data_IF_622835998146
#
_entry.id   IF_622835998146
#
_cell.length_a   1.000
_cell.length_b   1.000
_cell.length_c   1.000
_cell.angle_alpha   90.00
_cell.angle_beta   90.00
_cell.angle_gamma   90.00
#
_symmetry.space_group_name_H-M   'P 1'
#
loop_
_entity.id
_entity.type
_entity.pdbx_description
1 polymer ?
#
# COMPACT_ATOMS: atom_id res chain seq x y z
N UNK A 1 -11.81 -34.88 -26.37
CA UNK A 1 -11.26 -36.48 -26.09
C UNK A 1 -10.33 -36.23 -24.41
N UNK A 2 -11.01 -37.30 -23.92
CA UNK A 2 -10.77 -37.51 -22.85
C UNK A 2 -9.50 -38.26 -22.18
N UNK A 3 -8.26 -37.19 -20.98
CA UNK A 3 -7.62 -37.76 -20.80
C UNK A 3 -7.90 -38.99 -19.89
N UNK A 4 -7.01 -39.90 -20.39
CA UNK A 4 -7.35 -41.07 -19.44
C UNK A 4 -6.23 -40.49 -18.21
N UNK A 5 -6.93 -40.76 -16.82
CA UNK A 5 -5.68 -40.72 -16.05
C UNK A 5 -5.15 -41.80 -15.60
N UNK A 6 -4.45 -42.23 -15.60
CA UNK A 6 -3.61 -43.65 -15.56
C UNK A 6 -3.82 -44.26 -14.58
N UNK A 7 -4.63 -45.36 -15.05
CA UNK A 7 -4.89 -46.72 -14.25
C UNK A 7 -3.77 -47.04 -13.38
N UNK A 8 -3.88 -47.17 -11.99
CA UNK A 8 -3.08 -48.10 -11.11
C UNK A 8 -3.04 -49.19 -11.75
N UNK A 9 -3.52 -50.04 -12.17
CA UNK A 9 -3.28 -51.54 -12.32
C UNK A 9 -2.48 -51.66 -13.29
N UNK A 10 -1.96 -50.78 -14.32
CA UNK A 10 -0.94 -50.77 -15.38
C UNK A 10 0.33 -50.49 -14.91
N UNK A 11 0.49 -49.90 -13.54
CA UNK A 11 1.20 -49.99 -12.88
C UNK A 11 1.68 -50.81 -12.02
N UNK A 12 0.43 -51.81 -11.40
CA UNK A 12 1.12 -52.55 -10.54
C UNK A 12 1.78 -53.88 -11.05
N UNK A 13 2.07 -54.39 -12.31
CA UNK A 13 1.82 -55.27 -13.11
C UNK A 13 3.81 -55.23 -13.41
N UNK A 14 3.75 -54.25 -13.76
CA UNK A 14 5.43 -53.29 -14.16
C UNK A 14 6.44 -53.49 -12.92
N UNK A 15 6.41 -53.84 -12.00
CA UNK A 15 6.93 -54.30 -10.58
C UNK A 15 7.05 -55.60 -10.01
N UNK A 16 5.87 -56.59 -10.96
CA UNK A 16 6.29 -57.96 -10.71
C UNK A 16 7.36 -58.68 -10.81
N UNK A 17 8.11 -58.21 -12.07
CA UNK A 17 9.41 -59.25 -12.65
C UNK A 17 10.56 -58.56 -12.39
N UNK A 18 10.65 -58.13 -11.27
CA UNK A 18 11.85 -57.74 -10.90
C UNK A 18 12.20 -58.22 -9.15
N UNK A 19 12.93 -59.48 -9.57
CA UNK A 19 14.03 -60.07 -8.97
C UNK A 19 14.22 -59.25 -7.01
N UNK A 20 13.52 -59.66 -6.08
CA UNK A 20 13.15 -59.68 -4.48
C UNK A 20 14.51 -59.42 -4.09
N UNK A 21 15.15 -58.50 -3.75
CA UNK A 21 16.07 -58.43 -2.52
C UNK A 21 15.20 -58.36 -1.67
N UNK A 22 15.73 -59.54 -0.39
CA UNK A 22 15.85 -59.58 0.93
C UNK A 22 16.34 -58.11 1.89
N UNK A 23 15.23 -56.85 2.03
CA UNK A 23 15.65 -56.29 2.95
C UNK A 23 14.43 -56.07 3.90
N UNK A 24 14.36 -56.93 5.33
CA UNK A 24 12.93 -56.27 6.22
C UNK A 24 13.20 -55.35 6.20
N UNK A 25 12.12 -54.71 5.97
CA UNK A 25 11.24 -53.52 5.63
C UNK A 25 10.28 -53.48 6.87
N UNK A 26 10.49 -53.13 7.70
CA UNK A 26 9.99 -52.69 9.31
C UNK A 26 8.74 -52.17 8.70
N UNK A 27 7.48 -52.68 8.49
CA UNK A 27 6.23 -52.61 8.18
C UNK A 27 6.15 -51.94 9.95
N UNK A 28 5.31 -50.92 9.87
CA UNK A 28 4.95 -50.04 11.46
C UNK A 28 4.45 -51.17 11.86
N UNK A 29 3.90 -51.94 12.72
CA UNK A 29 3.25 -52.78 13.46
C UNK A 29 2.34 -51.55 14.21
N UNK A 30 1.65 -51.00 14.05
CA UNK A 30 0.63 -50.81 14.83
C UNK A 30 -0.42 -51.72 14.62
N UNK A 31 -0.13 -53.15 15.39
CA UNK A 31 -0.73 -53.87 15.78
C UNK A 31 -1.61 -53.75 16.95
N UNK A 32 -2.96 -53.24 17.30
CA UNK A 32 -3.78 -53.50 17.72
C UNK A 32 -3.87 -53.73 19.64
N UNK A 33 -3.79 -52.88 20.27
CA UNK A 33 -4.05 -53.13 21.75
C UNK A 33 -4.89 -52.41 22.68
N UNK A 34 -5.91 -51.78 21.82
CA UNK A 34 -7.09 -51.46 23.01
C UNK A 34 -8.64 -51.78 21.96
N UNK A 35 -9.41 -52.51 23.16
CA UNK A 35 -10.28 -53.39 22.74
C UNK A 35 -11.72 -52.11 22.01
N UNK A 36 -12.04 -52.31 20.80
CA UNK A 36 -13.51 -51.80 20.08
C UNK A 36 -14.51 -51.15 21.25
N UNK A 37 -14.12 -49.41 21.62
CA UNK A 37 -15.51 -49.46 21.96
C UNK A 37 -16.22 -48.61 21.51
N UNK A 38 -17.89 -49.40 21.11
CA UNK A 38 -18.69 -48.46 20.84
C UNK A 38 -18.91 -47.75 19.18
N UNK A 39 -19.87 -48.61 18.37
CA UNK A 39 -21.04 -47.53 17.58
C UNK A 39 -20.47 -46.75 16.15
N UNK A 40 -19.29 -46.79 16.10
CA UNK A 40 -18.95 -46.42 14.66
C UNK A 40 -18.61 -47.23 13.88
N UNK A 41 -18.19 -47.61 12.63
CA UNK A 41 -17.86 -47.74 12.04
C UNK A 41 -16.26 -47.48 11.94
N UNK A 42 -14.96 -48.41 12.14
CA UNK A 42 -14.01 -47.69 12.03
C UNK A 42 -13.30 -48.66 10.97
N UNK A 43 -12.81 -48.06 10.19
CA UNK A 43 -11.84 -48.05 8.53
C UNK A 43 -10.43 -47.59 9.36
N UNK A 44 -9.80 -49.14 9.27
CA UNK A 44 -8.37 -49.34 9.51
C UNK A 44 -7.19 -49.06 8.17
N UNK A 45 -7.05 -48.47 7.90
CA UNK A 45 -6.15 -48.14 6.56
C UNK A 45 -5.31 -48.56 7.04
N UNK A 46 -4.44 -49.95 6.78
CA UNK A 46 -2.76 -49.92 6.69
C UNK A 46 -2.09 -49.65 5.90
N UNK A 47 -0.95 -48.51 5.88
CA UNK A 47 -0.44 -47.45 4.39
C UNK A 47 0.80 -47.96 4.64
N UNK A 48 1.14 -48.43 3.48
CA UNK A 48 2.91 -48.85 3.80
C UNK A 48 3.53 -47.58 3.93
N UNK A 49 5.17 -47.38 4.52
CA UNK A 49 5.51 -46.14 5.29
C UNK A 49 6.02 -44.93 3.42
N UNK A 50 5.94 -45.49 2.45
CA UNK A 50 5.85 -44.34 1.57
C UNK A 50 4.92 -43.84 1.32
N UNK A 51 3.99 -44.52 1.20
CA UNK A 51 2.42 -44.03 1.10
C UNK A 51 2.19 -43.12 1.72
N UNK A 52 2.40 -42.94 3.08
CA UNK A 52 1.74 -42.18 4.37
C UNK A 52 3.08 -40.78 4.17
N UNK A 53 4.28 -40.68 3.70
CA UNK A 53 4.93 -39.85 2.96
C UNK A 53 4.53 -39.57 1.93
N UNK A 54 4.53 -39.83 1.06
CA UNK A 54 3.40 -39.09 -0.26
C UNK A 54 2.22 -38.25 0.40
N UNK A 55 1.03 -38.91 1.07
CA UNK A 55 0.14 -38.67 1.18
C UNK A 55 0.01 -36.95 2.80
N UNK A 56 1.61 -37.36 3.11
CA UNK A 56 1.76 -36.21 3.79
C UNK A 56 2.16 -34.95 3.01
N UNK A 57 2.93 -35.14 2.17
CA UNK A 57 3.35 -34.11 1.40
C UNK A 57 2.27 -33.70 0.28
N UNK A 58 1.40 -34.42 0.21
CA UNK A 58 -0.16 -33.96 -0.51
C UNK A 58 -1.03 -33.50 0.76
N UNK A 59 -1.21 -33.55 1.55
CA UNK A 59 -1.82 -32.86 2.30
C UNK A 59 -1.12 -31.51 3.29
N UNK A 60 0.22 -31.58 3.08
CA UNK A 60 1.00 -30.08 3.18
C UNK A 60 0.59 -29.39 2.41
N UNK A 61 1.18 -29.30 1.19
CA UNK A 61 0.82 -29.09 -0.52
C UNK A 61 -0.47 -28.29 -0.57
N UNK A 62 -1.86 -29.44 -0.22
CA UNK A 62 -2.87 -28.71 -0.38
C UNK A 62 -3.39 -27.90 0.58
N UNK A 63 -2.85 -27.85 2.01
CA UNK A 63 -3.12 -27.02 3.29
C UNK A 63 -2.10 -25.71 3.04
N UNK A 64 -1.00 -25.68 2.39
CA UNK A 64 0.07 -24.31 1.73
C UNK A 64 -1.50 -24.08 0.79
N UNK A 65 -1.32 -24.95 -0.25
CA UNK A 65 -2.67 -23.98 -1.60
C UNK A 65 -3.87 -23.42 -0.92
N UNK A 66 -4.72 -23.93 0.28
CA UNK A 66 -5.66 -23.61 0.92
C UNK A 66 -5.08 -22.25 1.56
N UNK A 67 -4.32 -22.24 2.25
CA UNK A 67 -3.94 -20.70 2.85
C UNK A 67 -3.64 -19.72 2.03
N UNK A 68 -2.46 -20.26 1.09
CA UNK A 68 -2.13 -19.28 0.11
C UNK A 68 -3.25 -18.82 -1.04
N UNK A 69 -3.83 -19.99 -1.24
CA UNK A 69 -5.07 -19.91 -2.27
C UNK A 69 -5.90 -18.81 -1.72
N UNK A 70 -6.01 -18.62 -0.25
CA UNK A 70 -7.61 -17.69 0.92
C UNK A 70 -6.67 -16.08 0.38
N UNK A 71 -5.82 -15.83 -0.02
CA UNK A 71 -5.00 -14.39 -0.59
C UNK A 71 -5.34 -14.28 -1.99
N UNK A 72 -5.97 -13.60 -2.54
CA UNK A 72 -6.41 -13.01 -3.74
C UNK A 72 -5.39 -12.49 -4.33
N UNK A 73 -4.54 -13.69 -5.57
CA UNK A 73 -3.50 -13.45 -5.49
C UNK A 73 -2.47 -12.54 -6.39
N UNK A 74 -3.64 -11.14 -6.67
CA UNK A 74 -3.29 -9.83 -7.25
C UNK A 74 -2.94 -9.44 -5.82
N UNK A 75 -3.78 -9.24 -4.65
CA UNK A 75 -2.96 -8.93 -2.93
C UNK A 75 -1.36 -9.71 -3.04
N UNK A 76 -1.10 -10.93 -3.14
CA UNK A 76 0.11 -11.27 -2.35
C UNK A 76 1.21 -10.53 -3.33
N UNK A 77 0.83 -11.20 -4.76
CA UNK A 77 1.50 -10.60 -5.75
C UNK A 77 2.12 -8.79 -5.49
N UNK A 78 0.90 -8.46 -5.24
CA UNK A 78 1.71 -6.83 -4.85
C UNK A 78 2.54 -6.51 -3.30
N UNK A 79 2.63 -7.71 -2.44
CA UNK A 79 2.71 -7.31 -0.87
C UNK A 79 3.95 -8.25 -1.82
N UNK A 80 4.56 -8.91 -2.20
CA UNK A 80 5.51 -9.24 -2.61
C UNK A 80 6.27 -8.00 -3.42
N UNK A 81 5.79 -7.86 -4.52
CA UNK A 81 6.54 -6.33 -4.58
C UNK A 81 6.90 -5.74 -3.75
N UNK A 82 5.97 -4.97 -3.02
CA UNK A 82 6.31 -3.94 -2.18
C UNK A 82 7.80 -4.49 -1.11
N UNK A 83 7.49 -5.57 -0.78
CA UNK A 83 8.57 -6.40 -0.42
C UNK A 83 10.08 -6.18 -0.88
N UNK A 84 9.94 -6.70 -2.55
CA UNK A 84 11.12 -6.72 -3.19
C UNK A 84 11.73 -5.36 -3.00
N UNK A 85 10.56 -4.61 -3.17
CA UNK A 85 10.99 -2.74 -3.33
C UNK A 85 11.56 -2.57 -2.08
N UNK A 86 11.39 -3.08 -0.96
CA UNK A 86 11.88 -2.15 0.16
C UNK A 86 13.52 -2.56 0.14
N UNK A 87 13.36 -4.08 -0.16
CA UNK A 87 14.62 -5.03 -0.05
C UNK A 87 15.26 -4.59 -0.98
N UNK A 88 15.42 -3.75 -1.88
CA UNK A 88 16.16 -3.69 -2.88
C UNK A 88 16.40 -2.22 -2.72
N UNK A 89 15.44 -1.32 -1.95
CA UNK A 89 16.27 -0.43 -1.62
C UNK A 89 17.16 0.22 -0.04
N UNK A 90 16.61 -1.35 0.92
CA UNK A 90 17.68 -1.26 1.99
C UNK A 90 19.26 -1.76 1.41
N UNK A 91 19.33 -2.32 0.28
CA UNK A 91 20.32 -3.03 -0.05
C UNK A 91 20.87 -2.19 -1.03
N UNK A 92 20.41 -1.07 -1.90
CA UNK A 92 20.79 0.01 -2.51
C UNK A 92 21.52 1.01 -1.54
N UNK A 93 20.46 1.33 -0.47
CA UNK A 93 20.96 2.58 0.88
C UNK A 93 22.36 2.18 1.46
N UNK A 94 22.45 0.53 1.46
CA UNK A 94 23.45 0.24 2.15
C UNK A 94 25.10 0.35 1.36
N UNK A 95 24.71 0.00 0.28
CA UNK A 95 25.91 -0.07 -0.98
C UNK A 95 26.64 1.63 -1.08
N UNK A 96 25.00 2.40 -1.21
CA UNK A 96 25.45 3.79 -1.53
C UNK A 96 25.61 4.25 -0.10
N UNK A 97 25.31 4.27 0.76
CA UNK A 97 25.93 4.86 2.32
C UNK A 97 27.86 4.58 2.46
N UNK A 98 28.81 3.74 2.24
CA UNK A 98 29.50 3.16 1.82
C UNK A 98 30.69 4.57 1.30
N UNK A 99 29.82 4.28 -0.26
CA UNK A 99 30.26 4.89 -1.45
C UNK A 99 30.24 6.32 -1.15
N UNK A 100 29.10 6.67 -0.19
CA UNK A 100 28.82 8.22 0.46
C UNK A 100 29.56 8.53 1.18
N UNK A 101 30.15 7.72 2.35
CA UNK A 101 30.99 8.13 3.37
C UNK A 101 32.26 8.33 2.79
N UNK A 102 32.82 7.27 1.76
CA UNK A 102 34.40 7.10 0.91
C UNK A 102 34.48 8.95 -0.32
N UNK A 103 33.29 9.21 -0.26
CA UNK A 103 33.55 10.70 -1.43
C UNK A 103 32.93 11.67 -0.87
N UNK A 104 32.05 11.72 0.70
CA UNK A 104 31.85 12.80 1.54
C UNK A 104 33.13 13.33 2.13
N UNK A 105 33.86 12.36 2.37
CA UNK A 105 34.63 12.88 3.40
C UNK A 105 36.19 12.82 3.00
N UNK A 106 36.27 12.98 1.47
CA UNK A 106 37.54 13.71 0.96
C UNK A 106 37.52 14.81 0.59
N UNK A 107 38.47 15.60 1.00
CA UNK A 107 38.92 17.07 1.24
C UNK A 107 38.67 17.72 -0.18
N UNK A 108 37.89 18.54 -0.78
CA UNK A 108 38.23 19.30 -1.61
C UNK A 108 37.94 20.67 -1.55
N UNK A 109 39.17 21.86 -2.24
CA UNK A 109 39.06 23.24 -2.31
C UNK A 109 38.00 23.71 -2.57
N UNK A 110 37.73 24.42 -1.86
CA UNK A 110 36.39 25.10 -2.62
C UNK A 110 36.61 26.10 -3.77
N UNK A 111 36.06 26.50 -5.21
CA UNK A 111 36.81 27.36 -6.02
C UNK A 111 36.49 28.67 -5.38
N UNK A 112 35.87 28.93 -4.48
CA UNK A 112 35.47 30.01 -4.08
C UNK A 112 35.38 30.68 -2.53
N UNK A 113 35.27 31.64 -1.78
CA UNK A 113 35.16 31.60 -0.46
C UNK A 113 36.93 31.63 0.20
N UNK A 114 37.42 31.31 1.79
CA UNK A 114 38.16 30.87 2.38
C UNK A 114 38.58 29.28 1.90
N UNK A 115 40.09 29.91 0.87
CA UNK A 115 40.81 28.32 0.71
C UNK A 115 41.01 27.04 1.19
N UNK A 116 40.48 26.96 2.46
CA UNK A 116 40.78 26.10 3.24
C UNK A 116 39.96 24.80 2.72
N UNK A 117 40.48 23.53 3.19
CA UNK A 117 40.84 22.29 2.61
C UNK A 117 39.60 21.92 3.12
N UNK A 118 37.73 22.29 2.71
CA UNK A 118 36.88 21.82 3.37
C UNK A 118 36.08 20.42 2.98
N UNK A 119 35.45 19.40 3.81
CA UNK A 119 34.79 18.35 3.63
C UNK A 119 33.91 18.53 2.16
N UNK A 120 33.43 17.43 1.85
CA UNK A 120 32.31 18.01 0.27
C UNK A 120 31.01 17.60 1.26
N UNK A 121 31.11 17.48 2.47
CA UNK A 121 29.44 17.28 3.26
C UNK A 121 29.70 19.06 3.70
N UNK A 122 30.49 19.47 4.14
CA UNK A 122 30.97 21.02 4.81
C UNK A 122 30.65 21.90 3.08
N UNK A 123 30.88 21.66 2.21
CA UNK A 123 31.33 22.22 0.80
C UNK A 123 29.35 22.12 0.83
N UNK A 124 28.92 21.34 0.70
CA UNK A 124 27.37 21.09 0.18
C UNK A 124 26.45 21.97 0.83
N UNK A 125 27.43 22.15 2.53
CA UNK A 125 26.11 22.97 3.59
C UNK A 125 26.58 24.25 3.15
N UNK A 126 27.67 24.25 3.23
CA UNK A 126 28.15 26.07 2.43
C UNK A 126 27.16 26.36 1.59
N UNK A 127 27.65 25.81 0.76
CA UNK A 127 26.58 26.29 -0.98
C UNK A 127 25.17 26.23 -0.92
N UNK A 128 24.26 25.58 0.02
CA UNK A 128 23.31 25.04 0.72
C UNK A 128 23.05 26.81 1.26
N UNK A 129 24.04 26.73 1.92
CA UNK A 129 23.76 28.09 2.88
C UNK A 129 23.64 29.40 1.82
N UNK A 130 25.18 29.42 1.07
CA UNK A 130 24.67 30.52 -0.22
C UNK A 130 23.33 30.79 -0.99
N UNK A 131 23.09 29.32 -1.37
CA UNK A 131 22.21 29.30 -2.57
C UNK A 131 20.44 29.94 -1.67
N UNK A 132 20.90 29.50 -0.33
CA UNK A 132 18.89 29.82 0.75
C UNK A 132 19.54 31.35 0.98
N UNK A 133 20.72 31.96 1.07
CA UNK A 133 21.21 33.55 1.11
C UNK A 133 20.91 34.54 -0.03
N UNK A 134 20.90 33.43 -1.18
CA UNK A 134 20.87 34.53 -2.42
C UNK A 134 20.10 35.47 -2.51
N UNK A 135 19.87 36.39 -2.93
CA UNK A 135 19.17 37.05 -3.16
C UNK A 135 17.86 37.22 -4.63
N UNK A 136 16.94 36.58 -4.55
CA UNK A 136 15.92 36.46 -5.79
C UNK A 136 15.12 37.41 -5.70
N UNK A 137 14.46 37.59 -7.27
CA UNK A 137 13.15 38.33 -7.07
C UNK A 137 12.43 37.55 -6.70
N UNK A 138 11.17 38.59 -7.69
CA UNK A 138 9.56 38.16 -7.11
C UNK A 138 9.56 37.03 -7.83
N UNK A 139 10.33 36.64 -8.99
CA UNK A 139 10.00 35.11 -9.77
C UNK A 139 10.79 34.13 -9.39
N UNK A 140 11.43 34.13 -8.36
CA UNK A 140 12.70 33.57 -7.31
C UNK A 140 14.07 32.67 -8.23
N UNK A 141 13.94 34.20 -8.92
CA UNK A 141 15.51 33.90 -10.09
C UNK A 141 16.70 34.73 -9.45
N UNK A 142 17.75 34.26 -9.29
CA UNK A 142 19.35 35.23 -8.56
C UNK A 142 18.74 36.41 -9.49
N UNK A 143 19.03 37.46 -8.52
CA UNK A 143 19.12 38.87 -9.49
C UNK A 143 20.07 39.82 -8.94
N UNK A 144 21.05 40.52 -9.75
CA UNK A 144 22.41 41.06 -9.54
C UNK A 144 22.48 42.36 -9.36
N UNK A 145 20.94 43.09 -9.41
CA UNK A 145 20.44 44.49 -10.36
C UNK A 145 20.47 45.07 -8.16
N UNK A 146 21.63 45.58 -7.71
CA UNK A 146 21.67 45.88 -6.47
C UNK A 146 20.24 47.32 -5.65
N UNK A 147 20.05 47.65 -6.73
CA UNK A 147 18.73 48.78 -6.68
C UNK A 147 17.06 48.47 -6.03
N UNK A 148 16.46 46.98 -6.34
CA UNK A 148 15.50 46.51 -6.41
C UNK A 148 15.10 46.36 -5.04
N UNK A 149 14.17 47.36 -4.84
CA UNK A 149 13.09 47.63 -3.41
C UNK A 149 12.69 46.05 -2.68
N UNK A 150 12.58 45.34 -4.05
CA UNK A 150 11.60 43.53 -3.90
C UNK A 150 12.24 42.54 -3.77
N UNK A 151 13.49 42.46 -3.77
CA UNK A 151 14.95 41.62 -2.98
C UNK A 151 14.19 41.00 -1.92
N UNK A 152 14.24 39.66 -1.61
CA UNK A 152 14.26 39.06 -0.61
C UNK A 152 15.24 37.61 -0.61
N UNK A 153 15.95 37.45 0.58
CA UNK A 153 16.38 35.85 0.40
C UNK A 153 15.72 34.91 0.04
N UNK A 154 16.41 33.90 -0.80
CA UNK A 154 15.42 32.42 -1.20
C UNK A 154 14.93 31.73 -0.44
N UNK A 155 15.25 31.25 0.41
CA UNK A 155 14.66 30.88 1.90
C UNK A 155 13.30 31.53 2.18
N UNK A 156 13.40 33.17 2.56
CA UNK A 156 12.22 33.96 2.53
C UNK A 156 11.18 33.77 1.30
N UNK A 157 11.73 33.73 0.57
CA UNK A 157 11.20 33.27 -1.22
C UNK A 157 10.30 32.20 -0.56
N UNK A 158 11.00 31.20 -0.48
CA UNK A 158 10.66 29.39 -0.83
C UNK A 158 9.22 29.25 0.38
N UNK A 159 9.69 30.21 1.64
CA UNK A 159 8.65 30.12 2.89
C UNK A 159 7.35 30.64 2.87
N UNK A 160 7.55 32.18 1.83
CA UNK A 160 6.43 32.55 1.21
C UNK A 160 5.34 32.01 0.43
N UNK A 161 6.16 31.08 -0.48
CA UNK A 161 5.27 30.87 -1.30
C UNK A 161 4.67 29.09 -0.70
N UNK A 162 5.17 28.77 0.04
CA UNK A 162 4.65 27.30 0.82
C UNK A 162 3.42 27.79 1.72
N UNK A 163 3.68 28.99 2.20
CA UNK A 163 2.37 29.78 3.01
C UNK A 163 1.48 30.11 2.37
N UNK A 164 1.70 30.90 1.51
CA UNK A 164 1.13 31.46 0.00
C UNK A 164 -0.39 30.32 -0.59
N UNK A 165 0.23 28.63 -0.63
CA UNK A 165 -0.13 27.84 -1.23
C UNK A 165 -1.05 27.37 0.03
N UNK A 166 -0.84 27.21 1.03
CA UNK A 166 -1.61 26.84 2.29
C UNK A 166 -2.60 27.78 2.71
N UNK A 167 -2.44 28.93 2.64
CA UNK A 167 -3.46 29.90 3.02
C UNK A 167 -4.52 29.89 1.75
N UNK A 168 -3.86 29.88 0.72
CA UNK A 168 -4.58 29.49 -0.76
C UNK A 168 -6.00 28.59 -0.38
N UNK A 169 -5.38 27.43 -0.30
CA UNK A 169 -6.16 26.11 0.05
C UNK A 169 -6.92 26.35 1.17
N UNK A 170 -6.66 27.09 2.80
CA UNK A 170 -7.73 26.78 3.57
C UNK A 170 -8.38 27.71 3.26
N UNK A 171 -8.32 29.14 2.71
CA UNK A 171 -9.14 29.76 2.33
C UNK A 171 -10.53 29.88 1.17
N UNK A 172 -10.09 28.66 0.48
CA UNK A 172 -11.11 27.59 -0.86
C UNK A 172 -11.80 27.07 0.02
N UNK A 173 -11.22 26.49 1.10
CA UNK A 173 -11.97 25.23 2.11
C UNK A 173 -13.04 25.76 2.79
N UNK A 174 -12.55 27.39 3.67
CA UNK A 174 -13.88 27.61 4.01
C UNK A 174 -14.40 28.68 3.44
N UNK A 175 -14.14 29.07 2.32
CA UNK A 175 -15.34 29.79 1.36
C UNK A 175 -16.15 28.64 1.36
N UNK A 176 -16.11 27.48 0.77
CA UNK A 176 -16.78 26.71 -0.19
C UNK A 176 -17.60 26.13 1.03
N UNK A 177 -17.08 25.94 2.25
CA UNK A 177 -18.30 25.40 3.11
C UNK A 177 -19.05 26.58 3.87
N UNK A 178 -18.88 27.65 3.75
CA UNK A 178 -19.61 28.78 3.96
C UNK A 178 -20.74 28.91 2.94
N UNK A 179 -19.99 28.80 1.66
CA UNK A 179 -21.12 28.44 0.27
C UNK A 179 -22.01 27.63 0.88
N UNK A 180 -21.51 26.49 1.22
CA UNK A 180 -22.50 25.59 1.34
C UNK A 180 -23.29 25.51 2.82
N UNK A 181 -23.32 26.48 3.84
CA UNK A 181 -24.49 26.44 4.71
C UNK A 181 -25.38 27.97 4.03
N UNK A 182 -24.69 28.92 3.51
CA UNK A 182 -25.74 29.91 2.76
C UNK A 182 -26.53 28.88 1.49
N UNK A 183 -26.45 28.17 1.30
CA UNK A 183 -27.14 26.97 0.18
C UNK A 183 -28.64 26.44 0.79
N UNK A 184 -27.70 25.87 2.01
CA UNK A 184 -29.04 25.16 2.97
C UNK A 184 -29.50 25.96 3.26
N UNK A 185 -29.06 27.13 3.80
CA UNK A 185 -29.84 28.36 4.76
C UNK A 185 -30.96 28.57 3.70
N UNK A 186 -30.67 29.27 2.64
CA UNK A 186 -32.01 29.51 1.27
C UNK A 186 -32.74 28.65 1.04
N UNK A 187 -32.01 27.28 0.64
CA UNK A 187 -33.26 26.28 0.87
C UNK A 187 -33.97 25.99 1.55
N UNK A 188 -33.61 26.21 2.85
CA UNK A 188 -35.04 26.27 3.88
C UNK A 188 -36.13 27.35 4.21
N UNK A 189 -35.12 28.29 4.11
CA UNK A 189 -35.85 29.53 3.58
C UNK A 189 -37.09 29.76 2.49
N UNK A 190 -36.56 29.03 0.87
CA UNK A 190 -37.37 29.08 -0.01
C UNK A 190 -38.51 28.02 -0.05
N UNK A 191 -37.91 26.97 1.08
CA UNK A 191 -38.88 25.50 1.31
C UNK A 191 -40.26 26.02 2.13
N UNK A 192 -39.63 26.63 3.52
CA UNK A 192 -40.81 27.26 4.16
C UNK A 192 -41.81 28.48 3.92
N UNK A 193 -40.80 29.75 2.47
CA UNK A 193 -42.07 29.99 1.60
C UNK A 193 -43.20 29.37 1.32
N UNK A 194 -42.48 28.71 0.14
CA UNK A 194 -43.30 27.71 -0.58
C UNK A 194 -44.26 26.68 0.28
N UNK A 195 -44.66 26.68 1.11
CA UNK A 195 -45.67 25.66 2.26
C UNK A 195 -46.17 26.89 2.67
N UNK A 196 -45.84 28.17 2.91
CA UNK A 196 -46.38 29.31 3.62
C UNK A 196 -47.83 29.65 2.43
N UNK A 197 -47.02 29.53 1.30
CA UNK A 197 -48.23 30.29 0.18
C UNK A 197 -48.71 28.53 -0.19
N UNK A 198 -48.27 27.75 -0.16
CA UNK A 198 -49.28 26.99 -0.39
C UNK A 198 -50.66 26.37 0.56
N UNK A 199 -50.48 26.79 1.98
CA UNK A 199 -51.13 27.00 2.84
C UNK A 199 -52.63 28.31 2.64
N UNK A 200 -51.73 29.25 2.16
CA UNK A 200 -52.65 30.27 1.64
C UNK A 200 -53.62 30.29 0.33
N UNK A 201 -52.78 29.29 -0.82
CA UNK A 201 -53.54 29.49 -1.95
C UNK A 201 -54.83 28.35 -1.42
N UNK A 202 -54.40 27.67 -0.92
CA UNK A 202 -55.29 26.33 -0.39
C UNK A 202 -56.27 26.93 0.45
N UNK A 203 -55.78 27.75 1.60
CA UNK A 203 -57.46 28.48 1.77
C UNK A 203 -58.07 29.48 0.85
N UNK A 204 -57.66 30.18 0.20
CA UNK A 204 -58.03 30.96 -0.37
C UNK A 204 -59.28 29.96 -1.56
N UNK A 205 -58.57 28.91 -1.97
CA UNK A 205 -59.24 27.80 -3.05
C UNK A 205 -61.00 27.35 -2.12
N UNK A 206 -60.65 27.04 -0.59
CA UNK A 206 -61.66 26.55 0.16
C UNK A 206 -62.24 27.68 0.17
N UNK A 207 -61.99 28.72 0.78
CA UNK A 207 -63.26 30.11 0.74
C UNK A 207 -64.15 30.36 -0.53
N UNK A 208 -63.54 30.13 -1.49
CA UNK A 208 -64.22 30.24 -2.99
C UNK A 208 -64.89 28.81 -3.65
N UNK A 209 -64.96 27.50 -2.63
CA UNK A 209 -65.60 26.73 -3.10
C UNK A 209 -66.82 26.31 -2.48
N UNK A 210 -66.57 26.98 -0.73
CA UNK A 210 -68.26 27.30 -0.43
C UNK A 210 -69.41 28.11 -1.07
N UNK A 211 -70.75 27.05 -1.20
CA UNK A 211 -71.32 27.73 -2.08
C UNK A 211 -72.04 28.90 -1.25
N UNK A 212 -71.99 30.18 -2.02
CA UNK A 212 -72.74 31.51 -1.55
C UNK A 212 -74.17 30.55 -1.16
N UNK A 213 -74.80 30.59 -0.36
CA UNK A 213 -76.27 30.85 0.79
C UNK A 213 -76.68 31.95 -0.32
#
# INVERSE_FOLDING_TARGET
MADKIIDTDELAEIEADGEWGDEEQEVSDIAATEQATGDKMEFHVQMRGYTLADMEDLIIGAAARQLLGAHNNTKLAKDIQDRCVELTRKHADEALSKVTAEIIDQPIMPSFGSKEPVTMREFIGLCGREYLTEWVDRSGKPSRDVYSTNRMPRAAFIAQQCLEKVFEKEIKTATSMVIGEIKTAVRASHEKFIEEEKARVLEAINKTLEPKK
#
